data_IF_981025582329
#
_entry.id   IF_981025582329
#
_cell.length_a   1.000
_cell.length_b   1.000
_cell.length_c   1.000
_cell.angle_alpha   90.00
_cell.angle_beta   90.00
_cell.angle_gamma   90.00
#
_symmetry.space_group_name_H-M   'P 1'
#
loop_
_entity.id
_entity.type
_entity.pdbx_description
1 polymer ?
#
# COMPACT_ATOMS: atom_id res chain seq x y z
N UNK A 1 -48.62 1.77 -22.76
CA UNK A 1 -47.12 2.18 -22.55
C UNK A 1 -46.32 2.66 -21.48
N UNK A 2 -46.71 3.33 -20.50
CA UNK A 2 -45.75 4.11 -19.72
C UNK A 2 -45.57 3.83 -18.68
N UNK A 3 -46.30 2.73 -18.08
CA UNK A 3 -46.08 1.75 -17.36
C UNK A 3 -44.65 0.80 -17.56
N UNK A 4 -45.27 0.32 -18.76
CA UNK A 4 -43.78 -0.61 -19.12
C UNK A 4 -42.14 0.19 -19.34
N UNK A 5 -42.40 1.76 -20.04
CA UNK A 5 -41.52 2.57 -20.08
C UNK A 5 -41.01 2.97 -18.41
N UNK A 6 -41.94 2.83 -17.39
CA UNK A 6 -41.32 3.32 -16.29
C UNK A 6 -40.56 1.67 -15.76
N UNK A 7 -41.06 0.76 -15.61
CA UNK A 7 -40.59 -1.20 -15.22
C UNK A 7 -39.09 -0.88 -15.58
N UNK A 8 -39.01 -0.57 -17.46
CA UNK A 8 -37.83 -0.64 -18.23
C UNK A 8 -36.65 0.27 -17.62
N UNK A 9 -37.02 1.49 -16.84
CA UNK A 9 -36.39 2.54 -16.51
C UNK A 9 -35.50 2.25 -15.42
N UNK A 10 -36.70 1.50 -14.29
CA UNK A 10 -36.50 1.11 -12.80
C UNK A 10 -35.33 0.37 -13.07
N UNK A 11 -35.75 -0.91 -14.16
CA UNK A 11 -34.53 -1.82 -13.92
C UNK A 11 -33.19 -1.81 -13.85
N UNK A 12 -33.19 -0.55 -15.24
CA UNK A 12 -31.81 0.00 -15.19
C UNK A 12 -31.16 0.98 -14.15
N UNK A 13 -31.98 1.57 -13.42
CA UNK A 13 -31.65 2.14 -12.26
C UNK A 13 -31.01 1.04 -11.15
N UNK A 14 -32.12 -0.07 -11.18
CA UNK A 14 -31.73 -0.76 -10.17
C UNK A 14 -30.30 -2.05 -10.34
N UNK A 15 -30.12 -2.57 -12.00
CA UNK A 15 -28.69 -3.20 -12.34
C UNK A 15 -27.56 -1.44 -11.68
N UNK A 16 -27.76 -0.58 -11.90
CA UNK A 16 -26.70 0.36 -11.80
C UNK A 16 -26.58 1.01 -10.18
N UNK A 17 -27.03 0.82 -9.42
CA UNK A 17 -27.08 0.64 -8.52
C UNK A 17 -26.46 -0.53 -7.89
N UNK A 18 -26.37 -2.41 -8.78
CA UNK A 18 -25.98 -3.13 -7.77
C UNK A 18 -24.35 -3.56 -8.54
N UNK A 19 -24.63 -2.60 -9.40
CA UNK A 19 -23.16 -2.13 -10.30
C UNK A 19 -21.66 -1.87 -9.24
N UNK A 20 -22.72 -0.75 -8.80
CA UNK A 20 -21.81 0.42 -8.11
C UNK A 20 -22.17 -0.57 -6.74
N UNK A 21 -22.38 -1.14 -6.18
CA UNK A 21 -22.14 -1.40 -5.04
C UNK A 21 -21.27 -2.42 -5.32
N UNK A 22 -21.63 -3.39 -6.34
CA UNK A 22 -20.62 -4.52 -6.47
C UNK A 22 -18.70 -4.19 -6.93
N UNK A 23 -18.83 -2.77 -7.15
CA UNK A 23 -17.60 -2.12 -7.85
C UNK A 23 -16.75 -1.68 -6.23
N UNK A 24 -17.90 -0.82 -5.25
CA UNK A 24 -17.61 -0.95 -3.76
C UNK A 24 -16.65 -1.84 -3.04
N UNK A 25 -17.62 -3.45 -3.18
CA UNK A 25 -17.06 -3.98 -2.64
C UNK A 25 -15.80 -4.72 -2.32
N UNK A 26 -15.34 -4.39 -3.84
CA UNK A 26 -14.16 -5.05 -4.35
C UNK A 26 -13.54 -3.94 -4.66
N UNK A 27 -13.04 -2.79 -4.79
CA UNK A 27 -12.89 -1.66 -4.11
C UNK A 27 -12.12 -1.92 -2.36
N UNK A 28 -13.34 -2.22 -1.37
CA UNK A 28 -13.10 -2.43 0.03
C UNK A 28 -12.17 -3.18 -0.32
N UNK A 29 -12.28 -4.46 -0.73
CA UNK A 29 -11.44 -5.64 -0.45
C UNK A 29 -10.15 -5.48 -1.16
N UNK A 30 -9.85 -4.67 -2.45
CA UNK A 30 -8.53 -4.56 -3.11
C UNK A 30 -7.62 -3.38 -2.13
N UNK A 31 -8.44 -2.72 -1.30
CA UNK A 31 -7.46 -1.15 -0.78
C UNK A 31 -7.30 -1.96 0.44
N UNK A 32 -7.75 -2.91 1.22
CA UNK A 32 -7.61 -3.73 2.71
C UNK A 32 -6.40 -4.76 1.99
N UNK A 33 -6.18 -5.17 1.24
CA UNK A 33 -5.17 -6.79 0.76
C UNK A 33 -3.81 -5.72 0.75
N UNK A 34 -4.05 -4.76 -0.28
CA UNK A 34 -2.75 -4.05 -0.80
C UNK A 34 -2.47 -3.38 0.50
N UNK A 35 -3.03 -2.25 1.63
CA UNK A 35 -2.88 -1.80 2.50
C UNK A 35 -1.85 -2.62 3.43
N UNK A 36 -2.04 -4.30 3.50
CA UNK A 36 -1.70 -5.33 4.49
C UNK A 36 -0.27 -6.03 3.67
N UNK A 37 -0.27 -6.13 2.41
CA UNK A 37 0.96 -6.00 1.64
C UNK A 37 2.20 -4.77 1.85
N UNK A 38 1.93 -3.31 2.33
CA UNK A 38 2.71 -2.24 2.65
C UNK A 38 2.73 -2.58 3.67
N UNK A 39 2.37 -2.87 4.87
CA UNK A 39 2.42 -3.36 6.09
C UNK A 39 3.85 -4.28 6.26
N UNK A 40 3.04 -4.97 5.40
CA UNK A 40 4.30 -6.52 5.48
C UNK A 40 5.41 -5.93 5.24
N UNK A 41 5.23 -5.22 3.98
CA UNK A 41 6.68 -5.03 3.15
C UNK A 41 7.58 -4.13 4.16
N UNK A 42 7.05 -2.87 5.01
CA UNK A 42 7.51 -1.81 5.96
C UNK A 42 7.97 -3.13 6.86
N UNK A 43 7.11 -3.75 7.59
CA UNK A 43 7.60 -4.73 8.47
C UNK A 43 8.86 -5.55 8.29
N UNK A 44 8.91 -6.20 7.08
CA UNK A 44 10.35 -7.15 6.64
C UNK A 44 11.26 -6.17 6.10
N UNK A 45 10.64 -4.97 5.61
CA UNK A 45 12.09 -3.89 5.98
C UNK A 45 12.99 -3.43 7.22
N UNK A 46 11.89 -3.16 8.33
CA UNK A 46 12.36 -3.02 9.72
C UNK A 46 12.56 -4.12 10.31
N UNK A 47 13.17 -5.43 9.82
CA UNK A 47 13.39 -6.45 10.25
C UNK A 47 15.38 -6.59 9.66
N UNK A 48 15.13 -5.59 8.64
CA UNK A 48 16.64 -5.77 8.28
C UNK A 48 17.66 -5.05 8.83
N UNK A 49 18.26 -5.88 10.32
CA UNK A 49 19.10 -4.83 11.33
C UNK A 49 20.70 -4.82 10.63
N UNK A 50 21.42 -4.03 10.76
CA UNK A 50 22.66 -3.91 10.52
C UNK A 50 23.68 -4.79 12.37
N UNK A 51 24.27 -5.72 11.27
CA UNK A 51 24.58 -6.97 12.33
C UNK A 51 25.91 -5.62 13.24
N UNK A 52 26.67 -5.42 12.16
CA UNK A 52 28.19 -4.75 12.51
C UNK A 52 28.01 -3.58 13.21
N UNK A 53 26.73 -3.21 13.74
CA UNK A 53 25.97 -2.08 14.47
C UNK A 53 26.00 -2.03 15.57
N UNK A 54 25.12 -3.36 15.59
CA UNK A 54 24.20 -4.42 16.26
C UNK A 54 25.34 -4.72 17.36
N UNK A 55 26.71 -5.17 16.85
CA UNK A 55 27.86 -5.94 18.10
C UNK A 55 28.76 -4.61 18.90
N UNK A 56 28.27 -3.04 18.04
CA UNK A 56 28.79 -1.89 18.65
C UNK A 56 27.88 -1.70 19.26
N UNK A 57 26.95 -1.94 19.93
CA UNK A 57 25.39 -1.65 20.73
C UNK A 57 24.75 -0.64 19.89
N UNK A 58 24.53 -0.20 18.93
CA UNK A 58 24.17 0.28 18.24
C UNK A 58 22.45 -0.10 17.31
N UNK A 59 21.53 0.50 17.72
CA UNK A 59 20.72 0.00 17.16
C UNK A 59 20.42 0.35 15.68
N UNK A 60 20.48 -0.16 14.39
CA UNK A 60 20.36 0.61 12.63
C UNK A 60 19.84 -0.36 12.07
N UNK A 61 19.23 -0.27 11.22
CA UNK A 61 18.62 -0.93 10.19
C UNK A 61 19.50 -0.78 8.73
N UNK A 62 19.86 -2.05 8.32
CA UNK A 62 20.93 -1.32 6.94
C UNK A 62 20.13 -1.14 5.70
N UNK A 63 20.37 -0.21 5.06
CA UNK A 63 18.91 0.82 3.94
C UNK A 63 18.75 -0.12 2.93
N UNK A 64 20.19 -0.41 2.38
CA UNK A 64 20.23 -1.81 1.45
C UNK A 64 19.24 -2.66 1.09
N UNK A 65 19.73 -3.27 2.19
CA UNK A 65 18.85 -4.90 2.54
C UNK A 65 17.62 -4.15 3.19
N UNK A 66 17.27 -3.53 3.90
CA UNK A 66 15.57 -3.01 4.26
C UNK A 66 14.87 -3.05 3.18
N UNK A 67 15.39 -1.71 2.00
CA UNK A 67 15.01 -2.02 0.74
C UNK A 67 14.51 -3.36 0.14
N UNK A 68 15.80 -3.87 -0.39
CA UNK A 68 15.41 -5.44 -0.78
C UNK A 68 14.39 -6.18 -0.29
N UNK A 69 14.32 -6.18 1.00
CA UNK A 69 13.33 -7.20 1.92
C UNK A 69 11.68 -6.22 2.16
N UNK A 70 12.09 -4.92 1.70
CA UNK A 70 10.77 -4.64 1.35
C UNK A 70 10.37 -4.54 -0.01
N UNK A 71 10.55 -4.54 -0.90
CA UNK A 71 10.55 -4.81 -2.62
C UNK A 71 10.23 -6.15 -2.78
N UNK A 72 10.63 -7.53 -2.16
CA UNK A 72 10.95 -8.51 -1.86
C UNK A 72 9.08 -9.08 -1.66
N UNK A 73 8.89 -8.64 -0.48
CA UNK A 73 7.54 -8.69 0.23
C UNK A 73 6.44 -7.85 -0.84
N UNK A 74 7.14 -6.61 -1.43
CA UNK A 74 5.68 -5.97 -1.94
C UNK A 74 5.62 -6.87 -3.36
N UNK A 75 6.47 -7.35 -3.88
CA UNK A 75 6.66 -8.03 -4.99
C UNK A 75 5.75 -9.63 -5.39
N UNK A 76 6.49 -9.96 -3.77
CA UNK A 76 5.51 -11.37 -3.18
C UNK A 76 3.94 -11.47 -2.65
N UNK A 77 3.62 -9.88 -2.11
CA UNK A 77 1.91 -10.11 -1.61
C UNK A 77 0.98 -9.52 -2.61
N UNK A 78 1.39 -8.87 -3.78
CA UNK A 78 1.03 -7.79 -4.83
C UNK A 78 1.04 -8.54 -5.92
N UNK A 79 1.50 -9.72 -5.90
CA UNK A 79 2.43 -11.03 -7.33
C UNK A 79 2.76 -9.65 -8.70
N UNK A 80 3.64 -8.87 -8.49
CA UNK A 80 4.35 -8.22 -8.77
C UNK A 80 5.81 -8.62 -9.90
N UNK A 81 5.61 -8.06 -10.71
CA UNK A 81 7.56 -8.23 -11.47
C UNK A 81 8.51 -7.81 -10.80
N UNK A 82 9.62 -7.68 -11.37
CA UNK A 82 10.65 -6.95 -10.91
C UNK A 82 10.86 -5.24 -11.00
N UNK A 83 9.72 -4.70 -12.08
CA UNK A 83 9.55 -3.05 -12.69
C UNK A 83 7.91 -3.10 -11.71
N UNK A 84 7.74 -3.86 -11.08
CA UNK A 84 6.17 -3.65 -9.61
C UNK A 84 5.33 -3.63 -10.44
N UNK A 85 5.07 -4.09 -11.93
CA UNK A 85 4.36 -4.66 -12.71
C UNK A 85 3.02 -5.69 -12.05
N UNK A 86 1.74 -5.70 -12.32
CA UNK A 86 0.71 -7.03 -11.93
C UNK A 86 1.59 -8.10 -12.80
N UNK A 87 2.00 -9.18 -12.54
CA UNK A 87 1.54 -10.36 -13.16
C UNK A 87 0.41 -10.96 -12.83
N UNK A 88 0.00 -11.89 -14.20
CA UNK A 88 -0.96 -12.88 -14.10
C UNK A 88 -1.69 -13.45 -12.70
N UNK A 89 -2.79 -12.91 -12.50
CA UNK A 89 -3.53 -13.30 -11.44
C UNK A 89 -3.27 -12.44 -10.18
N UNK A 90 -2.69 -11.49 -10.34
CA UNK A 90 -2.63 -10.06 -9.45
C UNK A 90 -3.82 -9.73 -9.24
N UNK A 91 -4.21 -9.15 -8.59
CA UNK A 91 -5.81 -8.83 -8.10
C UNK A 91 -5.52 -6.63 -9.08
N UNK A 92 -4.16 -6.53 -8.94
CA UNK A 92 -4.26 -5.12 -9.77
C UNK A 92 -4.10 -5.07 -11.15
N UNK A 93 -4.34 -3.95 -12.03
CA UNK A 93 -4.26 -3.87 -13.23
C UNK A 93 -3.07 -2.88 -13.64
N UNK A 94 -2.51 -2.04 -13.16
CA UNK A 94 -1.97 -0.79 -13.28
C UNK A 94 -0.44 -1.15 -12.48
N UNK A 95 0.54 -0.71 -12.85
CA UNK A 95 1.86 -1.21 -11.39
C UNK A 95 1.55 -0.41 -10.59
N UNK A 96 2.36 -0.95 -9.41
CA UNK A 96 2.59 0.20 -8.20
C UNK A 96 3.68 1.07 -8.37
N UNK A 97 3.96 1.82 -7.53
CA UNK A 97 4.46 3.33 -7.73
C UNK A 97 4.89 3.38 -6.13
N UNK A 98 6.44 3.16 -5.83
CA UNK A 98 6.70 3.17 -4.78
C UNK A 98 7.00 5.15 -4.31
N UNK A 99 6.51 5.88 -3.92
CA UNK A 99 6.41 6.93 -3.63
C UNK A 99 7.18 7.77 -2.84
N UNK A 100 7.38 6.61 -1.54
CA UNK A 100 8.38 7.03 -0.67
C UNK A 100 8.62 5.95 0.10
N UNK A 101 10.60 5.75 0.33
CA UNK A 101 10.78 4.89 1.30
C UNK A 101 11.61 5.29 2.15
N UNK A 102 11.61 5.30 3.02
CA UNK A 102 12.99 6.27 4.15
C UNK A 102 13.02 5.19 5.04
N UNK A 103 14.21 4.89 5.36
CA UNK A 103 14.60 4.15 6.70
C UNK A 103 14.90 5.40 7.94
N UNK A 104 14.73 5.06 8.97
CA UNK A 104 15.27 6.35 9.81
C UNK A 104 15.82 5.45 10.60
N UNK A 105 16.79 5.61 10.94
CA UNK A 105 17.98 5.08 12.21
C UNK A 105 18.88 5.91 13.08
N UNK A 106 19.87 5.05 13.34
CA UNK A 106 20.23 6.46 14.61
C UNK A 106 20.82 8.11 14.25
N UNK A 107 20.95 8.41 13.45
CA UNK A 107 21.15 9.66 12.77
C UNK A 107 20.45 10.62 13.30
N UNK A 108 18.81 10.12 13.38
CA UNK A 108 17.93 10.71 14.11
C UNK A 108 17.64 10.41 15.77
N UNK A 109 17.07 11.52 16.49
CA UNK A 109 16.94 11.57 18.02
C UNK A 109 15.59 10.99 18.15
N UNK A 110 15.65 9.77 18.94
CA UNK A 110 14.38 9.31 19.17
C UNK A 110 13.99 9.47 20.39
N UNK A 111 12.34 9.79 20.48
CA UNK A 111 11.40 9.46 19.40
C UNK A 111 11.70 10.82 18.52
N UNK A 112 11.00 10.59 17.44
CA UNK A 112 11.33 10.96 16.08
C UNK A 112 10.09 10.80 15.16
N UNK A 113 9.54 11.14 15.03
CA UNK A 113 8.42 12.47 13.97
C UNK A 113 8.64 12.28 12.97
N UNK A 114 8.57 11.22 11.84
CA UNK A 114 8.33 11.33 10.58
C UNK A 114 7.39 12.14 10.08
N UNK A 115 7.40 13.45 8.95
CA UNK A 115 6.20 14.03 8.44
C UNK A 115 6.52 14.40 6.90
N UNK A 116 5.69 14.05 6.50
CA UNK A 116 5.26 13.95 4.84
C UNK A 116 4.05 14.43 4.47
N UNK A 117 4.37 15.94 4.08
CA UNK A 117 3.37 17.02 3.57
C UNK A 117 2.45 16.91 2.35
N UNK A 118 3.25 15.78 1.42
CA UNK A 118 2.90 15.94 0.09
C UNK A 118 2.13 14.65 0.05
N UNK A 119 2.63 13.48 0.93
CA UNK A 119 1.03 12.80 1.28
C UNK A 119 0.20 12.47 2.71
N UNK A 120 0.38 13.86 3.17
CA UNK A 120 -0.29 14.24 4.52
C UNK A 120 -0.08 12.79 5.38
N UNK A 121 1.28 12.17 5.55
CA UNK A 121 1.74 11.26 6.54
C UNK A 121 2.27 11.58 7.83
N UNK A 122 2.11 11.08 9.00
CA UNK A 122 3.17 11.54 10.18
C UNK A 122 2.80 10.26 11.24
N UNK A 123 4.09 10.02 11.33
CA UNK A 123 4.67 8.42 12.40
C UNK A 123 5.30 9.28 13.60
N UNK A 124 4.88 8.64 14.71
CA UNK A 124 5.89 8.82 15.85
C UNK A 124 6.70 7.60 16.30
N UNK A 125 7.97 7.37 15.67
CA UNK A 125 8.51 6.36 15.47
C UNK A 125 9.49 6.40 16.77
N UNK A 126 9.23 5.21 17.98
CA UNK A 126 10.54 5.18 18.98
C UNK A 126 11.32 4.71 18.85
N UNK A 127 12.06 4.18 17.65
CA UNK A 127 13.22 3.24 17.64
C UNK A 127 13.40 3.59 16.36
N UNK A 128 14.53 3.10 15.44
CA UNK A 128 14.65 2.68 14.28
C UNK A 128 13.57 2.17 13.42
N UNK A 129 13.32 2.73 11.98
CA UNK A 129 11.79 2.01 11.60
C UNK A 129 12.22 2.71 9.92
N UNK A 130 11.19 2.11 9.31
CA UNK A 130 10.70 2.08 8.03
C UNK A 130 9.47 2.73 7.42
N UNK A 131 9.15 3.62 7.08
CA UNK A 131 7.84 4.53 6.13
C UNK A 131 8.27 4.49 4.84
N UNK A 132 7.07 3.37 3.98
CA UNK A 132 6.81 2.94 2.69
C UNK A 132 5.36 3.81 2.43
N UNK A 133 5.43 4.40 1.09
CA UNK A 133 4.14 4.93 0.79
C UNK A 133 4.17 4.30 -0.54
N UNK A 134 3.00 3.73 -1.17
CA UNK A 134 3.21 3.16 -2.29
C UNK A 134 1.55 3.90 -3.03
N UNK A 135 1.74 4.66 -4.20
CA UNK A 135 0.14 4.41 -5.29
C UNK A 135 0.04 3.19 -5.70
N UNK A 136 -1.46 3.16 -5.61
CA UNK A 136 -1.76 1.84 -6.10
C UNK A 136 -3.33 2.86 -7.34
N UNK A 137 -3.46 1.89 -8.04
CA UNK A 137 -4.89 2.53 -8.89
C UNK A 137 -5.15 1.43 -9.02
N UNK A 138 -6.93 1.85 -8.76
CA UNK A 138 -7.98 0.39 -8.74
C UNK A 138 -8.34 0.15 -10.03
N UNK A 139 -8.25 -0.67 -10.63
CA UNK A 139 -9.07 -1.66 -11.62
C UNK A 139 -10.68 -1.85 -11.51
N UNK A 140 -11.54 -0.27 -12.06
CA UNK A 140 -12.81 -0.77 -11.98
C UNK A 140 -13.40 -1.88 -12.80
N UNK A 141 -14.18 -2.57 -12.07
CA UNK A 141 -14.77 -3.59 -13.12
C UNK A 141 -15.99 -3.01 -14.13
N UNK A 142 -16.94 -1.61 -13.59
CA UNK A 142 -17.75 -1.12 -14.47
C UNK A 142 -16.97 0.55 -14.50
N UNK A 143 -17.84 0.80 -15.88
CA UNK A 143 -17.45 2.49 -15.93
C UNK A 143 -18.19 3.37 -15.10
N UNK A 144 -18.70 3.26 -14.24
CA UNK A 144 -20.07 4.51 -13.48
C UNK A 144 -19.25 4.54 -12.76
N UNK A 145 -18.01 4.79 -12.31
CA UNK A 145 -16.81 6.22 -11.50
C UNK A 145 -15.75 6.38 -12.30
N UNK A 146 -14.95 7.52 -11.93
CA UNK A 146 -13.25 7.73 -12.46
C UNK A 146 -12.98 6.72 -11.51
N UNK A 147 -11.18 6.67 -11.86
CA UNK A 147 -10.48 5.18 -11.43
C UNK A 147 -10.36 5.86 -9.84
N UNK A 148 -10.24 4.76 -9.02
CA UNK A 148 -9.75 5.75 -7.66
C UNK A 148 -8.57 5.23 -7.49
N UNK A 149 -7.44 6.34 -7.36
CA UNK A 149 -6.28 6.09 -7.08
C UNK A 149 -6.22 6.48 -5.66
N UNK A 150 -4.70 5.75 -4.88
CA UNK A 150 -4.54 5.57 -3.46
C UNK A 150 -3.04 5.74 -3.19
N UNK A 151 -3.00 6.57 -2.75
CA UNK A 151 -1.40 6.84 -1.59
C UNK A 151 -1.64 6.01 0.01
N UNK A 152 -1.07 4.61 -0.52
CA UNK A 152 -1.65 3.86 0.85
C UNK A 152 0.18 3.97 1.40
N UNK A 153 -0.36 4.41 2.79
CA UNK A 153 1.10 4.44 3.62
C UNK A 153 1.40 3.04 4.75
N UNK A 154 2.32 2.66 4.77
CA UNK A 154 2.67 1.97 5.78
C UNK A 154 4.22 2.19 6.96
N UNK A 155 4.28 1.90 7.85
CA UNK A 155 5.27 2.05 8.65
C UNK A 155 5.26 1.18 9.70
N UNK A 156 6.55 0.32 9.82
CA UNK A 156 7.69 -0.54 10.86
C UNK A 156 8.35 0.15 11.86
N UNK A 157 8.44 -0.52 13.07
CA UNK A 157 9.86 0.03 13.92
C UNK A 157 10.81 -1.46 13.90
N UNK A 158 11.49 -1.26 14.41
CA UNK A 158 12.49 -2.67 14.55
C UNK A 158 11.76 -3.27 15.91
N UNK A 159 11.68 -4.62 16.14
CA UNK A 159 10.75 -5.33 16.91
C UNK A 159 11.91 -6.80 17.61
N UNK A 160 12.65 -6.47 18.44
CA UNK A 160 13.22 -7.74 19.48
C UNK A 160 12.65 -8.54 20.20
#
# INVERSE_FOLDING_TARGET
>A
MAKLVFSVLMIVVWWTLHALQMDEEVAMGTVHEAKRAIDRAAHAAAQQLDRNKLEMGVLSLQPESARGAAWDYLRGNLALDAELNPLPGSFLREAADVRAFVVVNEDEVFPYTYRNSQYGYEVTLARPGVVLIVHLEYPRLFGVLAPVEWDLKGSAELVY
#
